data_IF_716670438292
#
_entry.id   IF_716670438292
#
_cell.length_a   1.000
_cell.length_b   1.000
_cell.length_c   1.000
_cell.angle_alpha   90.00
_cell.angle_beta   90.00
_cell.angle_gamma   90.00
#
_symmetry.space_group_name_H-M   'P 1'
#
loop_
_entity.id
_entity.type
_entity.pdbx_description
1 polymer ?
#
# COMPACT_ATOMS: atom_id res chain seq x y z
N UNK A 1 6.06 6.36 2.46
CA UNK A 1 7.01 5.44 2.87
C UNK A 1 8.29 5.36 2.42
N UNK A 2 8.42 5.43 1.00
CA UNK A 2 9.90 5.20 0.21
C UNK A 2 10.50 6.52 0.50
N UNK A 3 9.87 7.62 0.24
CA UNK A 3 10.49 8.91 0.17
C UNK A 3 10.77 9.25 1.55
N UNK A 4 9.83 8.81 2.61
CA UNK A 4 10.21 9.18 3.75
C UNK A 4 11.70 7.95 4.48
N UNK A 5 12.05 7.05 4.03
CA UNK A 5 12.89 6.29 4.33
C UNK A 5 14.26 6.97 3.52
N UNK A 6 14.09 7.45 2.15
CA UNK A 6 15.12 7.70 1.77
C UNK A 6 15.70 9.31 2.87
N UNK A 7 14.64 10.31 2.78
CA UNK A 7 15.67 11.49 3.62
C UNK A 7 15.54 11.40 4.92
N UNK A 8 15.48 9.85 5.77
CA UNK A 8 15.65 9.74 6.98
C UNK A 8 16.88 9.44 6.75
N UNK A 9 17.86 8.37 5.87
CA UNK A 9 18.38 7.35 5.70
C UNK A 9 17.89 6.13 6.57
N UNK A 10 16.83 5.82 6.26
CA UNK A 10 16.69 4.50 7.28
C UNK A 10 17.30 3.15 6.66
N UNK A 11 18.20 3.06 7.74
CA UNK A 11 18.46 1.29 7.15
C UNK A 11 17.60 0.27 7.04
N UNK A 12 17.93 -0.55 6.33
CA UNK A 12 16.89 -1.76 5.75
C UNK A 12 15.99 -2.43 7.13
N UNK A 13 16.80 -2.69 7.70
CA UNK A 13 16.58 -3.40 9.19
C UNK A 13 15.26 -3.01 9.81
N UNK A 14 15.23 -1.48 9.71
CA UNK A 14 14.23 -1.07 10.40
C UNK A 14 13.36 -0.36 9.09
N UNK A 15 13.35 -0.42 8.77
CA UNK A 15 12.05 0.53 7.26
C UNK A 15 10.67 -0.86 7.88
N UNK A 16 10.77 -1.86 8.06
CA UNK A 16 9.38 -2.88 8.31
C UNK A 16 8.94 -2.24 9.78
N UNK A 17 9.98 -1.90 10.82
CA UNK A 17 9.36 -1.62 12.06
C UNK A 17 8.85 -0.51 11.87
N UNK A 18 9.46 1.16 11.39
CA UNK A 18 8.80 2.20 10.99
C UNK A 18 7.70 2.07 10.35
N UNK A 19 7.27 0.94 9.09
CA UNK A 19 6.66 1.46 8.34
C UNK A 19 5.24 0.71 8.91
N UNK A 20 5.44 0.05 9.97
CA UNK A 20 4.07 -1.33 10.58
C UNK A 20 3.54 0.36 11.17
N UNK A 21 4.54 1.02 12.59
CA UNK A 21 4.18 2.17 13.13
C UNK A 21 3.10 2.93 12.46
N UNK A 22 2.81 3.25 11.37
CA UNK A 22 1.91 3.65 10.86
C UNK A 22 0.91 2.98 9.96
N UNK A 23 0.15 2.06 10.56
CA UNK A 23 -0.40 1.41 9.89
C UNK A 23 -1.64 1.78 11.13
N UNK A 24 -2.92 2.29 10.75
CA UNK A 24 -4.12 1.87 11.63
C UNK A 24 -5.67 1.01 11.18
N UNK A 25 -6.37 1.06 12.23
CA UNK A 25 -7.60 0.10 11.80
C UNK A 25 -7.02 -0.90 11.38
N UNK A 26 -7.57 -1.56 10.45
CA UNK A 26 -8.44 -2.84 9.75
C UNK A 26 -6.56 -3.09 8.86
N UNK A 27 -5.91 -2.17 8.54
CA UNK A 27 -4.36 -2.22 8.21
C UNK A 27 -3.15 -3.07 9.65
N UNK A 28 -3.84 -2.43 10.82
CA UNK A 28 -2.96 -2.85 11.62
C UNK A 28 -3.59 -4.02 12.42
N UNK A 29 -4.91 -4.24 12.92
CA UNK A 29 -5.45 -5.17 12.78
C UNK A 29 -4.79 -7.14 12.06
N UNK A 30 -4.84 -6.67 10.89
CA UNK A 30 -4.37 -7.57 9.92
C UNK A 30 -2.68 -7.97 9.84
N UNK A 31 -2.25 -6.90 10.10
CA UNK A 31 -1.01 -7.64 10.30
C UNK A 31 -0.26 -7.78 11.83
N UNK A 32 -1.27 -7.45 12.76
CA UNK A 32 -1.01 -8.26 13.75
C UNK A 32 -1.58 -9.62 13.66
N UNK A 33 -2.68 -9.83 13.16
CA UNK A 33 -3.01 -11.32 12.86
C UNK A 33 -1.61 -12.14 12.46
N UNK A 34 -1.13 -11.59 11.42
CA UNK A 34 -0.58 -12.10 10.70
C UNK A 34 1.27 -12.34 11.52
N UNK A 35 1.37 -11.68 12.01
CA UNK A 35 2.50 -11.94 13.67
C UNK A 35 2.43 -13.05 14.21
N UNK A 36 0.45 -12.85 14.59
CA UNK A 36 0.49 -14.09 15.73
C UNK A 36 0.79 -15.73 14.90
N UNK A 37 0.56 -15.27 13.66
CA UNK A 37 0.05 -17.12 12.96
C UNK A 37 1.82 -17.12 12.40
N UNK A 38 2.44 -16.05 12.02
CA UNK A 38 4.26 -16.24 11.67
C UNK A 38 4.97 -16.62 12.67
N UNK A 39 4.44 -15.71 14.03
CA UNK A 39 5.50 -15.63 15.44
C UNK A 39 6.45 -14.40 14.78
N UNK A 40 6.58 -14.07 15.99
CA UNK A 40 7.11 -12.32 16.28
C UNK A 40 8.75 -12.52 15.35
N UNK A 41 9.27 -13.49 15.38
CA UNK A 41 10.78 -13.48 14.75
C UNK A 41 10.78 -13.48 13.81
N UNK A 42 10.43 -14.40 12.70
CA UNK A 42 9.80 -14.32 11.35
C UNK A 42 8.68 -13.30 11.18
N UNK A 43 8.51 -12.51 11.58
CA UNK A 43 7.43 -11.17 10.98
C UNK A 43 8.49 -9.85 10.55
N UNK A 44 9.09 -10.26 11.99
CA UNK A 44 10.23 -9.17 12.23
C UNK A 44 11.53 -9.47 10.97
N UNK A 45 12.06 -10.37 10.83
CA UNK A 45 13.00 -10.73 9.56
C UNK A 45 12.61 -10.29 8.29
N UNK A 46 11.46 -10.50 8.03
CA UNK A 46 10.79 -9.62 7.01
C UNK A 46 11.29 -8.41 6.14
N UNK A 47 11.22 -8.40 4.91
CA UNK A 47 11.97 -7.11 4.28
C UNK A 47 10.74 -6.43 3.97
N UNK A 48 11.09 -4.93 3.88
CA UNK A 48 10.46 -4.00 3.57
C UNK A 48 9.83 -4.74 1.78
N UNK A 49 10.43 -4.94 0.96
CA UNK A 49 9.98 -5.75 -0.14
C UNK A 49 8.78 -6.59 -0.01
N UNK A 50 9.22 -7.55 0.69
CA UNK A 50 8.05 -8.63 1.45
C UNK A 50 6.71 -8.20 1.75
N UNK A 51 6.92 -7.06 2.48
CA UNK A 51 5.82 -6.41 2.92
C UNK A 51 5.16 -5.70 2.37
N UNK A 52 5.66 -4.85 1.34
CA UNK A 52 4.90 -4.14 0.63
C UNK A 52 4.00 -5.38 -0.74
N UNK A 53 5.03 -6.38 -0.93
CA UNK A 53 3.90 -7.45 -1.85
C UNK A 53 2.86 -7.74 -0.89
N UNK A 54 2.59 -8.28 0.29
CA UNK A 54 1.57 -9.18 1.35
C UNK A 54 0.30 -8.03 1.77
N UNK A 55 0.87 -6.50 1.57
CA UNK A 55 -0.02 -5.51 1.37
C UNK A 55 -0.67 -5.16 -0.16
N UNK A 56 -0.06 -5.45 -0.72
CA UNK A 56 -0.31 -5.40 -2.09
C UNK A 56 -1.33 -6.49 -2.58
N UNK A 57 -1.06 -7.30 -2.24
CA UNK A 57 -1.56 -8.77 -2.04
C UNK A 57 -3.23 -8.82 -1.38
N UNK A 58 -3.26 -8.20 -0.39
CA UNK A 58 -4.16 -8.19 0.63
C UNK A 58 -4.97 -6.96 0.23
N UNK A 59 -4.14 -5.86 -0.12
CA UNK A 59 -5.53 -4.60 -0.39
C UNK A 59 -5.69 -3.89 -1.72
N UNK A 60 -4.72 -4.77 -2.83
CA UNK A 60 -4.80 -3.99 -4.09
C UNK A 60 -5.22 -5.49 -4.82
N UNK A 61 -6.71 -5.61 -4.80
CA UNK A 61 -7.50 -6.58 -5.56
C UNK A 61 -7.27 -6.34 -7.28
N UNK A 62 -6.72 -6.98 -8.09
CA UNK A 62 -6.15 -7.04 -8.91
C UNK A 62 -7.62 -7.02 -10.24
N UNK A 63 -9.01 -7.69 -9.88
CA UNK A 63 -10.06 -7.04 -10.08
C UNK A 63 -10.96 -5.96 -10.03
N UNK A 64 -10.53 -5.10 -8.76
CA UNK A 64 -10.76 -4.19 -8.38
C UNK A 64 -10.00 -2.97 -9.50
N UNK A 65 -8.88 -3.58 -9.32
CA UNK A 65 -8.35 -3.01 -10.38
C UNK A 65 -8.45 -2.39 -11.94
N UNK A 66 -8.80 -3.10 -12.44
CA UNK A 66 -9.28 -3.83 -13.72
C UNK A 66 -10.75 -3.06 -13.59
N UNK A 67 -11.85 -3.09 -12.81
CA UNK A 67 -12.95 -2.25 -12.49
C UNK A 67 -12.93 -0.73 -12.72
N UNK A 68 -11.51 -0.50 -11.79
CA UNK A 68 -11.25 1.08 -11.97
C UNK A 68 -10.98 1.81 -13.24
N UNK A 69 -9.98 0.62 -14.18
CA UNK A 69 -9.24 0.62 -15.30
C UNK A 69 -9.97 0.63 -16.18
N UNK A 70 -11.43 -0.18 -16.29
CA UNK A 70 -12.60 -0.26 -17.11
C UNK A 70 -13.39 1.36 -17.09
N UNK A 71 -13.69 1.63 -15.96
CA UNK A 71 -14.69 2.47 -15.04
C UNK A 71 -13.74 3.62 -16.01
N UNK A 72 -12.72 4.10 -15.37
CA UNK A 72 -11.99 4.91 -16.11
C UNK A 72 -12.06 5.02 -17.74
N UNK A 73 -11.68 4.32 -18.52
CA UNK A 73 -11.46 3.81 -20.00
C UNK A 73 -13.27 4.07 -20.28
N UNK A 74 -13.97 4.04 -19.32
CA UNK A 74 -15.55 4.53 -20.17
C UNK A 74 -16.02 5.56 -19.66
N UNK A 75 -15.06 6.56 -19.11
CA UNK A 75 -15.09 7.99 -18.81
C UNK A 75 -15.42 8.80 -20.03
N UNK A 76 -16.92 9.24 -20.50
CA UNK A 76 -16.68 10.32 -21.13
C UNK A 76 -16.60 11.48 -20.43
N UNK A 77 -15.49 12.45 -21.13
CA UNK A 77 -15.68 14.25 -20.30
C UNK A 77 -16.83 14.53 -20.60
N UNK A 78 -18.00 14.95 -19.99
CA UNK A 78 -18.76 15.59 -19.96
C UNK A 78 -18.27 17.59 -19.79
N UNK A 79 -18.21 18.34 -20.72
CA UNK A 79 -18.33 19.44 -20.64
C UNK A 79 -16.82 20.49 -21.05
N UNK A 80 -16.82 21.43 -20.28
CA UNK A 80 -15.30 21.97 -20.60
C UNK A 80 -14.26 22.02 -19.52
N UNK A 81 -14.59 21.14 -18.48
CA UNK A 81 -13.62 20.61 -17.12
C UNK A 81 -12.68 19.82 -17.60
N UNK A 82 -12.37 19.92 -18.24
CA UNK A 82 -10.80 19.16 -18.96
C UNK A 82 -9.85 19.47 -17.71
N UNK A 83 -9.66 20.43 -16.97
CA UNK A 83 -8.99 20.98 -16.13
C UNK A 83 -8.97 19.70 -14.37
N UNK A 84 -10.07 19.70 -14.21
CA UNK A 84 -10.75 18.64 -13.03
C UNK A 84 -10.48 17.24 -13.62
N UNK A 85 -10.77 17.11 -15.09
CA UNK A 85 -11.03 15.16 -15.30
C UNK A 85 -9.35 15.12 -15.01
N UNK A 86 -7.98 16.13 -15.34
CA UNK A 86 -6.45 15.87 -15.56
C UNK A 86 -5.68 16.14 -13.95
N UNK A 87 -6.62 16.23 -13.19
CA UNK A 87 -6.30 16.35 -11.62
C UNK A 87 -6.82 15.11 -11.01
N UNK A 88 -7.85 14.51 -11.52
CA UNK A 88 -8.35 14.00 -10.71
C UNK A 88 -8.10 12.15 -10.79
N UNK A 89 -7.13 11.93 -12.64
CA UNK A 89 -6.56 10.91 -12.99
C UNK A 89 -5.26 11.20 -13.68
#
# INVERSE_FOLDING_TARGET
METVFRISNCLAENQVKFATCTLLAGALTWLNSHIRIVGNDVAYVMTWIELKKKMEDKYCLRNEMKKIETEFWNLEVQGTDVMRYNQRF
#
